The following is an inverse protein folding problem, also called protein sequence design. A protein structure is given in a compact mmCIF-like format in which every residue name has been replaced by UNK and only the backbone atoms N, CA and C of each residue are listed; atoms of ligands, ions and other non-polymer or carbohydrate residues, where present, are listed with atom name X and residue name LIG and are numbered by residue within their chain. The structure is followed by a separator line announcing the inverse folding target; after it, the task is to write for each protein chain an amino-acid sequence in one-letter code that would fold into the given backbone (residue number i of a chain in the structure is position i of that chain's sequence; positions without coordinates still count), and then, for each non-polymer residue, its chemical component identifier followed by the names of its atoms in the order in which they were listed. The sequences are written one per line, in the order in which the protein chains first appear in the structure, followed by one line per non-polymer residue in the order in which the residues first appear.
data_IF_945051437296
#
_entry.id   IF_945051437296
#
_cell.length_a   1.000
_cell.length_b   1.000
_cell.length_c   1.000
_cell.angle_alpha   90.00
_cell.angle_beta   90.00
_cell.angle_gamma   90.00
#
_symmetry.space_group_name_H-M   'P 1'
#
loop_
_entity.id
_entity.type
_entity.pdbx_description
1 polymer ?
#
# COMPACT_ATOMS: atom_id res chain seq x y z
N UNK A 1 10.48 -23.85 -6.94
CA UNK A 1 10.56 -22.66 -5.88
C UNK A 1 9.70 -22.08 -6.20
N UNK A 2 9.37 -21.63 -4.42
CA UNK A 2 7.69 -21.01 -3.94
C UNK A 2 7.89 -19.29 -4.48
N UNK A 3 7.00 -19.09 -4.97
CA UNK A 3 6.92 -17.07 -5.79
C UNK A 3 6.03 -16.75 -4.48
N UNK A 4 6.47 -15.51 -4.06
CA UNK A 4 5.14 -14.46 -3.04
C UNK A 4 4.40 -14.23 -4.07
N UNK A 5 2.92 -14.24 -3.73
CA UNK A 5 1.89 -14.03 -4.68
C UNK A 5 1.85 -12.57 -4.31
N UNK A 6 1.88 -11.61 -5.09
CA UNK A 6 1.76 -10.04 -5.05
C UNK A 6 1.04 -9.57 -4.15
N UNK A 7 -0.32 -10.43 -4.11
CA UNK A 7 -1.61 -10.08 -2.88
C UNK A 7 -0.65 -10.27 -1.56
N UNK A 8 0.04 -11.57 -1.45
CA UNK A 8 0.35 -12.09 -0.29
C UNK A 8 1.31 -10.78 0.30
N UNK A 9 2.27 -10.01 -1.04
CA UNK A 9 3.12 -8.67 -0.21
C UNK A 9 2.15 -7.47 0.03
N UNK A 10 1.28 -7.21 -0.74
CA UNK A 10 0.13 -6.31 -0.44
C UNK A 10 -0.70 -6.79 1.07
N UNK A 11 -1.20 -7.72 1.13
CA UNK A 11 -1.45 -7.40 2.77
C UNK A 11 -1.06 -7.71 3.78
N UNK A 12 0.47 -8.37 3.65
CA UNK A 12 1.33 -8.14 4.43
C UNK A 12 2.01 -6.92 4.90
N UNK A 13 2.57 -6.23 4.02
CA UNK A 13 2.95 -4.85 4.10
C UNK A 13 1.91 -3.68 4.25
N UNK A 14 0.71 -3.99 3.61
CA UNK A 14 -0.49 -2.54 4.14
C UNK A 14 -0.89 -3.48 5.20
N UNK A 15 -0.45 -4.41 5.82
CA UNK A 15 -1.08 -4.42 7.42
C UNK A 15 -0.07 -3.86 8.40
N UNK A 16 1.34 -4.10 7.90
CA UNK A 16 2.45 -3.48 8.68
C UNK A 16 2.65 -2.11 9.13
N UNK A 17 2.32 -1.40 7.51
CA UNK A 17 1.91 -0.12 7.88
C UNK A 17 0.91 0.75 8.85
N UNK A 18 -0.16 -0.18 8.01
CA UNK A 18 -1.26 0.14 9.42
C UNK A 18 -1.48 0.30 10.66
N UNK A 19 -0.97 -0.89 11.54
CA UNK A 19 -0.43 -1.31 12.34
C UNK A 19 0.88 -0.77 12.61
N UNK A 20 1.76 0.59 12.18
CA UNK A 20 2.49 1.88 12.49
C UNK A 20 4.08 0.81 12.63
N UNK A 21 4.38 -0.12 12.08
CA UNK A 21 5.37 -0.71 12.41
C UNK A 21 6.31 -0.19 11.19
N UNK A 22 5.84 0.00 9.65
CA UNK A 22 6.99 0.63 8.61
C UNK A 22 6.68 1.96 8.47
N UNK A 23 7.55 2.47 8.00
CA UNK A 23 7.21 3.70 7.08
C UNK A 23 6.49 3.33 6.03
N UNK A 24 5.39 4.53 5.13
CA UNK A 24 4.73 4.51 4.23
C UNK A 24 5.68 3.88 3.07
N UNK A 25 7.00 4.52 2.92
CA UNK A 25 8.23 4.49 1.22
C UNK A 25 8.32 2.62 1.62
N UNK A 26 8.52 2.33 2.74
CA UNK A 26 9.17 0.91 2.61
C UNK A 26 7.92 -0.16 2.44
N UNK A 27 6.78 0.48 2.93
CA UNK A 27 5.42 -0.56 2.99
C UNK A 27 5.77 -0.20 0.94
N UNK A 28 5.66 0.57 0.10
CA UNK A 28 5.17 0.99 -0.73
C UNK A 28 6.16 0.28 -1.70
N UNK A 29 7.46 0.58 -1.54
CA UNK A 29 8.38 -0.56 -2.56
C UNK A 29 8.59 -2.09 -1.95
N UNK A 30 8.38 -2.52 -1.14
CA UNK A 30 8.16 -3.75 -1.16
C UNK A 30 6.99 -4.79 -1.55
N UNK A 31 5.75 -3.98 -1.53
CA UNK A 31 4.75 -4.34 -2.46
C UNK A 31 4.73 -4.18 -3.84
N UNK A 32 5.28 -3.11 -4.43
CA UNK A 32 5.47 -2.75 -6.05
C UNK A 32 6.53 -3.92 -6.55
N UNK A 33 7.67 -4.38 -5.30
CA UNK A 33 8.73 -4.81 -6.39
C UNK A 33 9.28 -3.99 -7.37
N UNK A 34 10.13 -5.18 -8.55
CA UNK A 34 10.61 -4.23 -9.89
C UNK A 34 9.60 -4.03 -10.93
N UNK A 35 8.39 -4.57 -10.61
CA UNK A 35 7.51 -5.72 -11.76
C UNK A 35 6.57 -4.29 -12.43
N UNK A 36 6.01 -3.83 -11.11
CA UNK A 36 4.46 -3.30 -11.07
C UNK A 36 4.19 -1.76 -10.35
N UNK A 37 3.47 -0.79 -10.50
CA UNK A 37 3.06 0.39 -9.96
C UNK A 37 1.63 -0.04 -9.98
N UNK A 38 1.03 0.24 -8.14
CA UNK A 38 0.21 0.30 -8.26
C UNK A 38 -1.15 1.60 -8.46
N UNK A 39 -2.05 1.66 -8.59
CA UNK A 39 -3.04 2.41 -8.73
C UNK A 39 -4.37 2.35 -8.01
N UNK A 40 -4.56 3.27 -7.03
CA UNK A 40 -5.75 3.43 -6.18
C UNK A 40 -6.68 4.37 -6.88
N UNK A 41 -7.72 3.78 -7.21
CA UNK A 41 -9.00 4.81 -7.37
C UNK A 41 -10.40 4.64 -6.07
N UNK A 42 -11.10 5.27 -6.21
CA UNK A 42 -12.13 5.17 -5.23
C UNK A 42 -11.42 5.84 -3.71
N UNK A 43 -10.40 6.11 -3.27
CA UNK A 43 -9.85 7.05 -2.36
C UNK A 43 -11.12 8.07 -1.90
N UNK A 44 -11.57 8.63 -0.64
CA UNK A 44 -11.92 9.33 -0.45
C UNK A 44 -11.30 10.40 -0.52
N UNK A 45 -11.53 11.88 -1.07
CA UNK A 45 -10.83 13.29 -0.84
C UNK A 45 -9.95 13.01 -1.70
N UNK A 46 -10.03 12.23 -3.04
CA UNK A 46 -8.98 12.14 -3.84
C UNK A 46 -10.33 11.74 -5.23
N UNK A 47 -9.78 13.20 -6.29
CA UNK A 47 -10.15 13.44 -7.27
C UNK A 47 -10.10 12.04 -8.94
N UNK A 48 -9.32 11.39 -8.47
CA UNK A 48 -8.99 10.34 -9.52
C UNK A 48 -8.19 9.20 -9.07
N UNK A 49 -6.98 8.58 -9.53
CA UNK A 49 -6.70 7.40 -9.08
C UNK A 49 -5.34 8.00 -8.54
N UNK A 50 -4.63 7.51 -7.55
CA UNK A 50 -3.19 8.24 -7.20
C UNK A 50 -2.59 6.91 -6.96
N UNK A 51 -1.30 7.06 -6.21
CA UNK A 51 -0.20 6.14 -6.17
C UNK A 51 -0.60 5.75 -4.90
N UNK A 52 0.20 4.33 -4.93
CA UNK A 52 -0.09 3.54 -3.31
C UNK A 52 0.23 4.43 -1.82
N UNK A 53 1.57 4.91 -2.36
CA UNK A 53 2.59 5.77 -0.99
C UNK A 53 1.16 6.61 -0.54
N UNK A 54 0.64 7.51 -1.46
CA UNK A 54 -0.51 8.42 -0.85
C UNK A 54 -1.71 7.84 -0.53
N UNK A 55 -2.39 6.93 -1.49
CA UNK A 55 -3.26 5.95 -0.66
C UNK A 55 -3.10 5.11 0.77
N UNK A 56 -2.06 4.69 0.96
CA UNK A 56 -1.78 4.03 2.31
C UNK A 56 -1.59 4.90 3.28
N UNK A 57 -0.77 6.09 3.15
CA UNK A 57 -1.08 7.39 4.30
C UNK A 57 -2.03 7.83 4.34
N UNK A 58 -2.98 8.05 3.24
CA UNK A 58 -4.23 8.32 3.71
C UNK A 58 -5.16 7.47 4.23
N UNK A 59 -5.26 5.96 4.23
CA UNK A 59 -6.49 5.26 4.51
C UNK A 59 -5.87 5.04 6.46
N UNK A 60 -4.33 5.53 6.56
CA UNK A 60 -3.84 5.96 7.56
C UNK A 60 -4.71 7.10 8.61
N UNK A 61 -4.58 8.28 8.27
CA UNK A 61 -5.04 9.67 7.84
C UNK A 61 -6.26 8.98 8.28
N UNK A 62 -7.48 8.50 7.96
CA UNK A 62 -8.71 8.24 8.36
C UNK A 62 -8.96 7.55 9.36
N UNK A 63 -8.08 6.57 9.86
CA UNK A 63 -7.91 5.81 11.75
C UNK A 63 -8.34 4.22 10.82
N UNK A 64 -7.64 3.60 9.27
CA UNK A 64 -7.84 2.47 9.43
C UNK A 64 -6.91 1.50 10.13
N UNK A 65 -7.39 0.79 10.88
CA UNK A 65 -6.55 -0.45 11.55
C UNK A 65 -6.65 -1.74 10.81
#
# INVERSE_FOLDING_TARGET
MLREPRSGRLAAWGNALLAGFVSPDDAALAIVGDDAVHRVEGLPGEAGPVGLTLALGRLRALGVA
#
